data_IF_984111498766
#
_entry.id   IF_984111498766
#
_cell.length_a   1.000
_cell.length_b   1.000
_cell.length_c   1.000
_cell.angle_alpha   90.00
_cell.angle_beta   90.00
_cell.angle_gamma   90.00
#
_symmetry.space_group_name_H-M   'P 1'
#
loop_
_entity.id
_entity.type
_entity.pdbx_description
1 polymer ?
#
# COMPACT_ATOMS: atom_id res chain seq x y z
N UNK A 1 21.69 10.12 -0.20
CA UNK A 1 22.02 8.73 0.15
C UNK A 1 20.66 8.54 0.13
N UNK A 2 19.41 7.47 -0.39
CA UNK A 2 18.43 6.95 -0.47
C UNK A 2 18.01 7.26 0.95
N UNK A 3 16.43 7.95 1.31
CA UNK A 3 15.68 8.43 2.72
C UNK A 3 15.77 7.25 3.64
N UNK A 4 15.35 5.98 2.89
CA UNK A 4 15.13 4.83 3.32
C UNK A 4 16.17 4.41 3.89
N UNK A 5 17.81 4.58 3.26
CA UNK A 5 18.64 4.27 4.23
C UNK A 5 19.30 4.87 5.18
N UNK A 6 18.79 6.01 5.12
CA UNK A 6 19.05 7.29 6.26
C UNK A 6 18.08 6.96 6.94
N UNK A 7 16.55 6.60 7.14
CA UNK A 7 15.58 6.46 8.04
C UNK A 7 16.84 4.69 8.53
N UNK A 8 16.46 3.72 7.86
CA UNK A 8 17.00 2.58 8.78
C UNK A 8 18.24 2.94 9.51
N UNK A 9 19.73 4.05 8.84
CA UNK A 9 20.72 4.39 9.62
C UNK A 9 20.09 4.73 11.26
N UNK A 10 19.47 5.69 11.13
CA UNK A 10 18.72 6.62 12.29
C UNK A 10 17.97 5.87 13.43
N UNK A 11 17.22 4.68 12.56
CA UNK A 11 16.40 4.15 13.56
C UNK A 11 16.10 2.75 14.25
N UNK A 12 17.15 2.63 13.01
CA UNK A 12 17.64 0.79 13.19
C UNK A 12 19.17 0.45 13.76
N UNK A 13 20.08 -0.64 14.52
CA UNK A 13 20.85 -0.86 14.81
C UNK A 13 21.56 -1.70 13.57
N UNK A 14 22.64 -2.05 13.82
CA UNK A 14 23.03 -3.10 12.48
C UNK A 14 22.59 -4.28 12.45
N UNK A 15 21.37 -4.33 13.46
CA UNK A 15 20.95 -5.90 12.99
C UNK A 15 19.13 -6.18 12.94
N UNK A 16 19.07 -4.70 12.53
CA UNK A 16 17.50 -4.04 12.41
C UNK A 16 16.79 -4.03 13.24
N UNK A 17 17.30 -3.51 14.67
CA UNK A 17 16.07 -3.40 15.96
C UNK A 17 16.48 -2.34 16.38
N UNK A 18 15.39 -1.88 17.03
CA UNK A 18 14.99 -0.24 17.01
C UNK A 18 16.28 -0.12 18.25
N UNK A 19 17.28 1.09 17.91
CA UNK A 19 18.09 1.72 18.80
C UNK A 19 17.48 2.29 20.26
N UNK A 20 18.27 1.58 21.40
CA UNK A 20 17.53 2.25 22.24
C UNK A 20 18.05 3.47 22.67
N UNK A 21 17.45 4.71 23.32
CA UNK A 21 17.91 5.42 23.93
C UNK A 21 17.90 7.04 23.14
N UNK A 22 17.28 6.98 21.95
CA UNK A 22 17.79 8.50 21.04
C UNK A 22 17.33 9.77 21.74
N UNK A 23 18.40 10.38 21.47
CA UNK A 23 18.08 12.05 21.74
C UNK A 23 16.70 12.65 21.24
N UNK A 24 15.93 13.45 22.00
CA UNK A 24 14.44 14.10 21.85
C UNK A 24 15.22 14.63 20.19
N UNK A 25 16.50 15.10 20.04
CA UNK A 25 16.37 15.85 18.42
C UNK A 25 17.01 14.45 17.49
N UNK A 26 17.49 13.37 18.00
CA UNK A 26 17.27 12.17 16.77
C UNK A 26 16.00 11.91 16.71
N UNK A 27 15.20 11.99 17.78
CA UNK A 27 13.88 11.52 17.53
C UNK A 27 13.08 12.09 16.62
N UNK A 28 12.91 13.57 16.87
CA UNK A 28 12.67 14.29 16.00
C UNK A 28 13.01 13.96 14.05
N UNK A 29 14.37 13.83 14.51
CA UNK A 29 14.99 13.63 13.37
C UNK A 29 15.18 12.39 12.38
N UNK A 30 14.52 11.22 13.06
CA UNK A 30 14.05 10.22 12.76
C UNK A 30 12.97 10.25 12.16
N UNK A 31 11.95 11.03 12.83
CA UNK A 31 10.62 11.60 12.43
C UNK A 31 10.36 12.17 10.74
N UNK A 32 11.20 13.16 10.79
CA UNK A 32 11.28 14.02 9.49
C UNK A 32 11.86 12.79 8.71
N UNK A 33 13.03 11.80 8.47
CA UNK A 33 13.42 11.11 7.53
C UNK A 33 12.36 10.12 7.46
N UNK A 34 11.77 9.17 8.27
CA UNK A 34 10.74 8.74 8.36
C UNK A 34 9.36 9.38 7.52
N UNK A 35 8.92 10.77 7.71
CA UNK A 35 7.80 11.16 7.17
C UNK A 35 8.68 11.26 5.55
N UNK A 36 9.65 11.74 5.35
CA UNK A 36 10.26 11.69 4.01
C UNK A 36 10.28 10.40 2.99
N UNK A 37 10.59 8.96 4.07
CA UNK A 37 10.75 7.77 3.54
C UNK A 37 9.17 7.93 3.02
N UNK A 38 8.36 8.01 3.94
CA UNK A 38 6.83 7.55 4.01
C UNK A 38 6.05 8.31 2.97
N UNK A 39 6.32 9.85 2.32
CA UNK A 39 5.69 10.38 1.49
C UNK A 39 6.65 9.99 0.36
N UNK A 40 8.10 10.01 0.65
CA UNK A 40 8.85 9.23 -1.06
C UNK A 40 8.04 7.82 -1.38
N UNK A 41 7.86 7.38 -0.20
CA UNK A 41 7.28 5.97 -0.30
C UNK A 41 6.06 5.72 -1.00
N UNK A 42 4.86 7.15 -0.07
CA UNK A 42 3.57 6.81 -0.86
C UNK A 42 3.27 8.12 -1.82
N UNK A 43 4.27 8.33 -2.25
CA UNK A 43 4.56 9.12 -3.54
C UNK A 43 4.77 8.04 -4.67
N UNK A 44 4.95 6.56 -4.59
CA UNK A 44 5.33 5.35 -4.78
C UNK A 44 4.49 4.21 -4.74
N UNK A 45 3.20 4.60 -5.23
CA UNK A 45 2.36 3.10 -4.32
C UNK A 45 2.69 2.16 -4.43
N UNK A 46 3.55 1.50 -5.20
CA UNK A 46 4.20 -0.01 -4.91
C UNK A 46 4.67 -0.04 -3.77
N UNK A 47 5.36 1.12 -3.66
CA UNK A 47 6.70 1.14 -2.37
C UNK A 47 5.60 1.06 -0.87
N UNK A 48 4.51 1.51 -0.55
CA UNK A 48 3.97 0.80 0.41
C UNK A 48 3.89 -0.32 0.73
N UNK A 49 4.62 -0.97 0.18
CA UNK A 49 4.87 -2.90 0.46
C UNK A 49 6.16 -3.26 1.09
N UNK A 50 6.69 -1.65 0.88
CA UNK A 50 8.49 -2.14 1.30
C UNK A 50 8.76 -1.38 2.50
N UNK A 51 7.93 -1.22 3.60
CA UNK A 51 7.65 -0.37 5.15
C UNK A 51 8.06 -1.65 5.70
N UNK A 52 9.42 -2.21 5.92
CA UNK A 52 9.39 -3.34 7.30
C UNK A 52 8.66 -3.01 7.99
N UNK A 53 7.31 -4.06 8.35
CA UNK A 53 6.81 -3.63 9.80
C UNK A 53 7.24 -3.42 11.68
N UNK A 54 9.08 -3.90 11.17
CA UNK A 54 9.64 -3.36 12.43
C UNK A 54 9.62 -1.23 11.97
N UNK A 55 9.77 -0.98 11.10
CA UNK A 55 9.80 0.65 10.29
C UNK A 55 8.28 1.31 11.24
N UNK A 56 7.20 0.21 10.57
CA UNK A 56 6.16 0.54 10.81
C UNK A 56 5.62 0.53 12.30
N UNK A 57 6.43 -0.48 13.16
CA UNK A 57 6.28 -0.32 14.70
C UNK A 57 7.44 0.82 14.97
N UNK A 58 8.21 0.60 14.84
CA UNK A 58 8.76 2.41 15.05
C UNK A 58 8.19 3.65 15.31
N UNK A 59 8.05 3.66 13.85
CA UNK A 59 6.96 5.08 13.30
C UNK A 59 5.55 5.32 14.35
N UNK A 60 5.19 4.26 14.49
CA UNK A 60 3.71 4.17 15.51
C UNK A 60 4.19 4.48 16.84
N UNK A 61 5.14 3.92 17.59
CA UNK A 61 6.20 4.55 18.58
C UNK A 61 6.37 5.79 19.05
N UNK A 62 7.15 5.87 17.85
CA UNK A 62 7.56 7.66 17.95
C UNK A 62 5.99 8.37 17.85
N UNK A 63 5.01 8.52 16.96
CA UNK A 63 3.87 9.27 16.78
C UNK A 63 3.25 8.97 18.06
N UNK A 64 2.92 8.07 18.74
CA UNK A 64 2.29 8.14 20.06
C UNK A 64 3.35 8.49 21.11
N UNK A 65 4.53 8.75 21.23
CA UNK A 65 5.44 9.55 22.12
C UNK A 65 5.44 11.02 22.29
N UNK A 66 5.28 11.28 20.51
CA UNK A 66 5.03 12.94 20.45
C UNK A 66 3.86 13.80 20.53
N UNK A 67 2.78 12.81 20.68
CA UNK A 67 1.36 12.87 20.64
C UNK A 67 1.35 13.42 22.10
N UNK A 68 2.20 12.97 23.24
CA UNK A 68 2.02 13.63 24.24
C UNK A 68 3.25 14.35 24.94
N UNK A 69 2.84 15.52 25.35
CA UNK A 69 1.37 15.92 25.58
C UNK A 69 0.81 16.52 23.78
N UNK A 70 -0.60 16.35 23.73
CA UNK A 70 -1.20 16.52 22.60
C UNK A 70 -0.52 18.07 21.94
N UNK A 71 -0.18 17.93 20.80
CA UNK A 71 0.36 19.53 20.08
C UNK A 71 -0.94 20.66 20.24
N UNK A 72 -1.11 21.51 20.01
CA UNK A 72 -1.85 22.65 20.06
C UNK A 72 -2.30 22.42 19.06
N UNK A 73 -3.73 22.53 18.52
CA UNK A 73 -4.60 22.78 17.52
C UNK A 73 -3.86 22.90 16.06
N UNK A 74 -3.81 22.77 15.37
CA UNK A 74 -3.82 23.53 13.59
C UNK A 74 -1.71 23.80 13.66
N UNK A 75 -1.08 23.45 14.83
CA UNK A 75 0.59 23.72 14.71
C UNK A 75 1.39 22.37 13.91
N UNK A 76 2.47 23.07 13.02
CA UNK A 76 2.80 21.69 12.27
C UNK A 76 3.22 20.76 12.80
N UNK A 77 3.17 20.26 14.07
CA UNK A 77 3.34 18.95 14.63
C UNK A 77 1.99 18.38 14.51
N UNK A 78 1.12 18.59 14.80
CA UNK A 78 -0.21 18.16 14.72
C UNK A 78 -0.62 17.65 12.82
N UNK A 79 -0.24 18.67 12.06
CA UNK A 79 -0.46 18.08 10.79
C UNK A 79 0.46 16.78 10.43
N UNK A 80 1.72 16.99 10.96
CA UNK A 80 2.74 16.36 10.92
C UNK A 80 2.26 14.61 11.65
N UNK A 81 1.96 14.66 12.59
CA UNK A 81 1.18 13.67 13.60
C UNK A 81 0.04 12.91 12.36
N UNK A 82 -0.54 13.84 12.01
CA UNK A 82 -1.99 13.60 10.86
C UNK A 82 -1.54 12.75 9.98
N UNK A 83 -0.63 13.22 9.48
CA UNK A 83 0.01 12.61 8.23
C UNK A 83 0.61 11.32 8.43
N UNK A 84 1.71 11.20 9.37
CA UNK A 84 2.39 10.01 9.88
C UNK A 84 1.36 8.78 10.32
N UNK A 85 0.11 9.14 11.40
CA UNK A 85 -0.53 8.28 11.53
C UNK A 85 -1.58 7.63 10.65
N UNK A 86 -1.98 8.22 9.12
CA UNK A 86 -2.57 8.26 8.08
C UNK A 86 -1.55 7.13 7.64
N UNK A 87 -0.62 7.27 7.41
CA UNK A 87 0.62 6.65 6.97
C UNK A 87 0.81 5.38 7.47
N UNK A 88 0.56 5.28 8.87
CA UNK A 88 0.81 4.09 9.77
C UNK A 88 -0.94 3.28 9.51
N UNK A 89 -1.70 3.78 9.21
CA UNK A 89 -3.22 2.89 9.31
C UNK A 89 -3.06 2.61 7.63
N UNK A 90 -2.76 3.16 6.81
CA UNK A 90 -2.50 3.22 5.30
C UNK A 90 -1.24 1.56 5.42
N UNK A 91 -0.42 2.18 6.22
CA UNK A 91 0.63 1.21 6.08
C UNK A 91 0.89 -0.34 6.90
N UNK A 92 0.01 0.03 7.60
CA UNK A 92 -0.58 -1.22 8.73
C UNK A 92 -1.73 -2.18 7.80
N UNK A 93 -1.58 -3.10 6.91
CA UNK A 93 -2.53 -4.04 6.14
C UNK A 93 -3.58 -4.96 7.42
N UNK A 94 -3.38 -4.50 9.24
CA UNK A 94 -3.91 -5.12 9.72
C UNK A 94 -4.33 -4.67 10.90
N UNK A 95 -5.88 -4.69 11.44
CA UNK A 95 -6.14 -4.09 12.88
C UNK A 95 -7.50 -3.32 12.37
N UNK A 96 -8.41 -4.23 11.99
CA UNK A 96 -10.31 -3.72 12.00
C UNK A 96 -10.73 -2.47 12.52
N UNK A 97 -10.07 -1.35 12.67
CA UNK A 97 -10.71 0.34 13.46
C UNK A 97 -10.91 0.93 12.42
N UNK A 98 -12.30 0.74 11.56
CA UNK A 98 -12.98 1.31 10.29
C UNK A 98 -12.64 2.94 10.70
N UNK A 99 -13.34 2.55 12.24
CA UNK A 99 -13.89 4.15 12.55
C UNK A 99 -12.56 4.75 12.38
N UNK A 100 -11.48 4.57 13.12
CA UNK A 100 -10.15 5.44 13.15
C UNK A 100 -9.50 5.58 11.63
N UNK A 101 -9.94 4.80 10.97
CA UNK A 101 -9.66 4.93 9.26
C UNK A 101 -10.53 5.98 8.79
N UNK A 102 -12.07 6.17 9.26
CA UNK A 102 -12.90 7.10 8.78
C UNK A 102 -12.28 8.43 9.18
N UNK A 103 -11.83 8.81 10.67
CA UNK A 103 -11.42 10.00 10.85
C UNK A 103 -10.65 10.51 10.27
N UNK A 104 -9.12 9.82 10.23
CA UNK A 104 -7.96 9.73 9.70
C UNK A 104 -8.47 10.65 8.00
N UNK A 105 -9.02 9.80 7.06
CA UNK A 105 -9.58 9.98 5.98
C UNK A 105 -10.39 11.35 6.03
N UNK A 106 -11.12 11.71 6.80
CA UNK A 106 -11.66 13.09 6.94
C UNK A 106 -11.14 13.79 7.34
N UNK A 107 -10.22 14.21 8.18
CA UNK A 107 -8.45 14.78 8.49
C UNK A 107 -7.86 15.21 7.69
N UNK A 108 -7.33 14.25 6.60
CA UNK A 108 -6.85 14.28 5.41
C UNK A 108 -7.54 14.73 4.37
N UNK A 109 -8.68 14.64 4.34
CA UNK A 109 -9.58 15.80 3.14
C UNK A 109 -9.30 17.00 3.78
N UNK A 110 -9.64 17.24 4.83
CA UNK A 110 -9.45 18.82 5.54
C UNK A 110 -7.91 19.19 5.57
N UNK A 111 -7.08 18.52 5.78
CA UNK A 111 -5.87 19.26 5.34
C UNK A 111 -4.97 19.29 4.51
N UNK A 112 -6.00 18.63 2.64
CA UNK A 112 -5.61 19.22 1.85
C UNK A 112 -6.40 19.98 1.05
N UNK A 113 -7.50 20.67 1.87
CA UNK A 113 -7.98 21.34 1.65
C UNK A 113 -9.36 20.92 0.48
N UNK A 114 -9.53 19.75 0.71
CA UNK A 114 -10.61 19.15 -0.30
C UNK A 114 -11.87 19.37 -0.10
N UNK A 115 -12.99 20.09 -0.35
CA UNK A 115 -14.29 20.62 -0.50
C UNK A 115 -15.64 19.66 -0.44
N UNK A 116 -15.39 18.40 -0.19
CA UNK A 116 -16.10 17.48 -0.29
C UNK A 116 -16.65 17.39 1.01
N UNK A 117 -15.59 17.98 2.27
CA UNK A 117 -15.85 17.69 3.46
C UNK A 117 -16.57 18.73 3.85
N UNK A 118 -18.33 18.69 4.18
CA UNK A 118 -18.87 20.06 4.67
C UNK A 118 -18.64 21.57 4.58
N UNK A 119 -19.40 22.23 3.82
CA UNK A 119 -19.90 23.56 4.33
C UNK A 119 -19.53 24.16 5.69
N UNK A 120 -17.80 24.78 5.18
CA UNK A 120 -17.78 26.16 5.87
C UNK A 120 -16.96 27.39 4.84
N UNK A 121 -17.70 27.95 4.58
CA UNK A 121 -16.99 28.85 3.58
C UNK A 121 -15.84 29.69 4.54
N UNK A 122 -14.84 30.44 3.50
CA UNK A 122 -13.78 31.34 3.99
C UNK A 122 -12.67 30.66 5.13
N UNK A 123 -12.75 29.47 5.25
CA UNK A 123 -11.30 28.90 5.48
C UNK A 123 -10.59 28.29 5.03
N UNK A 124 -9.11 29.07 5.04
CA UNK A 124 -8.10 28.53 3.95
C UNK A 124 -7.22 26.90 4.53
N UNK A 125 -8.34 26.13 4.02
CA UNK A 125 -8.20 25.12 4.60
C UNK A 125 -6.75 24.31 3.66
N UNK A 126 -5.82 24.76 3.33
CA UNK A 126 -4.59 24.66 3.08
C UNK A 126 -3.24 25.37 3.62
N UNK A 127 -3.66 26.09 4.74
CA UNK A 127 -3.29 26.92 5.71
C UNK A 127 -1.48 25.69 6.48
N UNK A 128 -2.71 24.75 6.93
CA UNK A 128 -1.79 23.96 7.58
C UNK A 128 -0.98 23.07 6.71
N UNK A 129 -0.71 22.91 6.00
CA UNK A 129 0.49 22.38 4.78
C UNK A 129 1.05 23.00 4.83
N UNK A 130 1.02 24.44 4.32
CA UNK A 130 2.32 25.70 4.60
C UNK A 130 2.63 26.40 5.49
N UNK A 131 2.21 26.01 6.80
CA UNK A 131 2.80 26.07 7.99
C UNK A 131 3.66 25.11 8.31
N UNK A 132 3.64 23.70 7.94
CA UNK A 132 4.23 22.20 7.93
C UNK A 132 5.59 22.48 6.98
N UNK A 133 5.36 23.12 6.18
CA UNK A 133 6.61 23.21 4.79
C UNK A 133 7.33 24.15 5.55
N UNK A 134 6.84 25.39 6.12
CA UNK A 134 7.52 26.60 6.42
C UNK A 134 8.53 26.25 7.71
N UNK A 135 7.96 25.61 8.81
CA UNK A 135 8.45 24.66 10.02
C UNK A 135 9.80 24.03 9.25
N UNK A 136 9.25 23.04 8.56
CA UNK A 136 10.41 21.86 7.67
C UNK A 136 11.28 22.71 6.91
N UNK A 137 11.44 23.68 6.63
CA UNK A 137 11.94 24.29 5.57
C UNK A 137 13.07 25.14 7.28
N UNK A 138 12.91 25.60 8.42
CA UNK A 138 12.97 26.37 9.70
C UNK A 138 14.01 25.30 10.17
N UNK A 139 13.63 23.90 10.31
CA UNK A 139 14.38 22.84 11.01
C UNK A 139 15.73 22.04 10.34
N UNK A 140 15.51 22.35 8.58
CA UNK A 140 16.31 22.04 8.18
C UNK A 140 17.52 22.97 7.80
N UNK A 141 17.40 24.62 8.17
CA UNK A 141 18.26 25.24 8.42
C UNK A 141 19.25 25.23 9.44
N UNK A 142 18.76 24.68 10.73
CA UNK A 142 19.25 24.20 11.78
C UNK A 142 19.84 22.89 11.87
N UNK A 143 19.33 21.97 11.10
CA UNK A 143 19.84 20.54 10.96
C UNK A 143 20.96 20.61 10.53
N UNK A 144 21.42 21.28 9.50
CA UNK A 144 22.51 21.22 8.28
C UNK A 144 21.76 19.81 7.14
N UNK A 145 20.94 19.50 7.35
CA UNK A 145 20.34 17.99 7.00
C UNK A 145 19.45 18.45 5.99
N UNK A 146 19.52 17.40 4.67
CA UNK A 146 18.10 18.51 3.65
C UNK A 146 17.12 17.96 3.97
N UNK A 147 16.42 18.68 4.53
CA UNK A 147 15.17 18.55 5.22
C UNK A 147 14.32 18.88 4.36
N UNK A 148 14.07 20.07 3.23
CA UNK A 148 13.01 20.95 2.31
C UNK A 148 12.12 19.44 1.83
N UNK A 149 11.27 19.19 2.19
CA UNK A 149 10.22 19.10 1.44
C UNK A 149 9.33 19.99 0.89
N UNK A 150 8.88 20.44 -0.58
CA UNK A 150 8.20 20.70 -1.47
C UNK A 150 7.22 21.17 -1.03
N UNK A 151 6.35 21.96 -0.66
CA UNK A 151 4.93 21.89 -0.97
C UNK A 151 4.22 20.90 -1.13
N UNK A 152 4.59 20.91 -2.89
CA UNK A 152 4.35 19.95 -3.67
C UNK A 152 4.61 18.45 -3.75
N UNK A 153 5.78 18.36 -2.64
CA UNK A 153 5.54 16.73 -2.46
C UNK A 153 5.01 16.14 -1.32
N UNK A 154 4.43 17.54 -0.11
CA UNK A 154 3.78 17.15 0.73
C UNK A 154 2.19 16.84 0.11
N UNK A 155 1.85 17.95 -0.59
CA UNK A 155 0.62 17.73 -1.62
C UNK A 155 0.72 16.10 -1.94
N UNK A 156 1.29 16.42 -2.61
CA UNK A 156 1.46 14.55 -3.46
C UNK A 156 0.79 13.82 -2.57
N UNK A 157 2.15 13.41 -1.17
CA UNK A 157 1.92 12.23 -0.54
C UNK A 157 0.83 12.28 -0.06
N UNK A 158 0.19 13.86 0.81
CA UNK A 158 -0.93 13.28 0.98
C UNK A 158 -2.42 13.47 0.32
N UNK A 159 -2.50 13.69 -1.01
CA UNK A 159 -3.23 12.89 -1.69
C UNK A 159 -2.73 11.44 -1.73
N UNK A 160 -2.05 11.13 -1.91
CA UNK A 160 -1.31 9.65 -2.06
C UNK A 160 -1.98 8.73 -0.37
N UNK A 161 -1.87 9.37 0.66
CA UNK A 161 -2.49 9.09 1.71
C UNK A 161 -3.96 9.06 1.94
N UNK A 162 -4.43 9.73 0.99
CA UNK A 162 -6.04 9.88 0.86
C UNK A 162 -6.65 8.75 -0.01
N UNK A 163 -6.10 8.67 -1.17
CA UNK A 163 -6.46 7.69 -2.10
C UNK A 163 -6.53 6.50 -1.04
N UNK A 164 -5.52 5.99 -0.51
CA UNK A 164 -4.63 4.99 -0.04
C UNK A 164 -5.85 4.61 1.25
N UNK A 165 -6.22 5.37 2.51
CA UNK A 165 -6.80 4.98 3.27
C UNK A 165 -8.66 5.21 2.69
N UNK A 166 -9.08 5.59 1.46
CA UNK A 166 -10.30 5.56 1.10
C UNK A 166 -10.28 4.56 0.62
N UNK A 167 -9.18 3.52 -0.68
CA UNK A 167 -9.25 2.39 -0.89
C UNK A 167 -9.51 1.44 0.00
N UNK A 168 -8.26 1.52 1.13
CA UNK A 168 -8.45 0.53 2.15
C UNK A 168 -9.99 0.79 2.79
N UNK A 169 -10.95 1.68 3.06
CA UNK A 169 -12.14 1.93 3.94
C UNK A 169 -12.67 0.97 2.47
N UNK A 170 -13.22 1.20 1.69
CA UNK A 170 -13.88 0.53 0.42
C UNK A 170 -13.46 -0.94 0.73
N UNK A 171 -12.46 -1.60 0.58
CA UNK A 171 -11.82 -3.13 0.65
C UNK A 171 -12.61 -3.74 1.93
N UNK A 172 -12.15 -3.14 3.23
CA UNK A 172 -12.68 -3.14 4.36
C UNK A 172 -14.34 -3.61 4.43
N UNK A 173 -15.05 -2.96 4.03
CA UNK A 173 -16.62 -2.92 3.52
C UNK A 173 -16.79 -4.24 2.55
N UNK A 174 -16.24 -4.04 1.47
CA UNK A 174 -16.79 -5.11 0.37
C UNK A 174 -16.07 -6.28 1.26
N UNK A 175 -15.64 -6.36 2.05
CA UNK A 175 -15.33 -7.34 2.74
C UNK A 175 -16.08 -8.32 4.13
N UNK A 176 -16.73 -6.98 4.65
CA UNK A 176 -17.20 -7.02 5.90
C UNK A 176 -18.86 -6.83 5.80
N UNK A 177 -19.32 -6.38 4.41
CA UNK A 177 -20.82 -6.11 4.03
C UNK A 177 -21.45 -7.66 3.91
N UNK A 178 -20.71 -8.77 4.34
CA UNK A 178 -21.07 -9.99 4.15
C UNK A 178 -20.97 -10.54 5.74
N UNK A 179 -20.68 -9.89 6.31
CA UNK A 179 -20.25 -10.53 7.81
C UNK A 179 -21.11 -9.83 8.64
N UNK A 180 -21.20 -8.58 8.79
CA UNK A 180 -22.03 -7.46 9.93
C UNK A 180 -23.31 -6.39 9.27
N UNK A 181 -24.82 -7.13 9.46
CA UNK A 181 -25.53 -6.49 9.36
C UNK A 181 -25.80 -5.08 10.61
N UNK A 182 -24.64 -4.61 11.00
CA UNK A 182 -25.41 -3.63 11.65
C UNK A 182 -24.34 -2.12 11.12
N UNK A 183 -25.38 -1.25 11.20
CA UNK A 183 -25.24 0.01 10.77
C UNK A 183 -24.92 1.34 11.87
N UNK A 184 -23.90 1.16 12.13
CA UNK A 184 -23.26 2.87 13.22
C UNK A 184 -22.32 3.53 12.38
N UNK A 185 -23.02 5.00 12.69
CA UNK A 185 -21.62 5.51 12.17
C UNK A 185 -20.39 5.73 11.31
N UNK A 186 -20.91 4.97 10.14
CA UNK A 186 -20.23 4.70 8.56
C UNK A 186 -20.40 5.91 8.05
N UNK A 187 -19.23 6.21 7.77
CA UNK A 187 -19.23 7.47 6.12
C UNK A 187 -19.29 6.87 4.99
N UNK A 188 -20.51 7.17 4.38
CA UNK A 188 -21.02 6.72 3.13
C UNK A 188 -19.82 6.05 2.05
N UNK A 189 -20.10 5.18 1.18
CA UNK A 189 -19.38 4.49 0.45
C UNK A 189 -18.97 5.51 -0.66
N UNK A 190 -20.08 6.52 -0.93
CA UNK A 190 -20.17 7.49 -2.17
C UNK A 190 -18.83 8.60 -1.32
N UNK A 191 -18.86 9.08 -0.22
CA UNK A 191 -17.99 9.63 0.22
C UNK A 191 -16.41 9.36 0.22
N UNK A 192 -16.47 8.08 0.44
CA UNK A 192 -14.99 7.49 0.79
C UNK A 192 -14.71 7.39 -0.63
N UNK A 193 -15.56 7.35 -1.63
CA UNK A 193 -15.35 6.80 -3.24
C UNK A 193 -14.81 8.13 -3.62
N UNK A 194 -15.40 9.59 -3.48
CA UNK A 194 -15.60 10.92 -4.14
C UNK A 194 -14.47 11.09 -3.60
N UNK A 195 -13.27 10.88 -2.18
CA UNK A 195 -12.66 11.42 -1.62
C UNK A 195 -11.56 10.81 -2.64
N UNK A 196 -11.18 8.97 -2.45
CA UNK A 196 -10.22 9.06 -3.59
C UNK A 196 -10.55 9.06 -4.96
N UNK A 197 -11.50 9.69 -5.75
CA UNK A 197 -11.61 10.48 -6.97
C UNK A 197 -10.75 11.69 -6.75
N UNK A 198 -11.43 12.46 -6.12
CA UNK A 198 -10.74 13.81 -5.95
C UNK A 198 -9.07 14.09 -5.69
N UNK A 199 -8.70 12.65 -4.65
CA UNK A 199 -7.23 12.72 -4.37
C UNK A 199 -6.73 12.19 -5.52
N UNK A 200 -7.17 10.99 -6.30
CA UNK A 200 -6.44 10.90 -7.97
C UNK A 200 -6.87 11.84 -9.24
N UNK A 201 -7.24 12.64 -8.89
CA UNK A 201 -7.30 13.45 -10.31
C UNK A 201 -6.63 14.77 -9.50
N UNK A 202 -6.20 15.22 -7.98
CA UNK A 202 -5.21 15.59 -7.83
C UNK A 202 -3.78 15.20 -7.95
N UNK A 203 -3.70 13.69 -7.70
CA UNK A 203 -2.14 13.02 -8.21
C UNK A 203 -2.04 13.38 -9.64
N UNK A 204 -2.92 13.01 -10.62
CA UNK A 204 -2.90 13.04 -11.84
C UNK A 204 -2.82 14.91 -12.47
N UNK A 205 -3.03 15.68 -11.76
CA UNK A 205 -2.50 16.84 -11.89
C UNK A 205 -1.84 17.58 -11.58
N UNK A 206 -1.02 17.09 -10.52
CA UNK A 206 0.07 17.12 -9.74
C UNK A 206 1.54 16.37 -10.31
N UNK A 207 1.11 14.94 -10.98
CA UNK A 207 2.24 14.11 -11.74
C UNK A 207 1.98 15.42 -13.07
N UNK A 208 2.62 16.08 -13.75
CA UNK A 208 2.91 16.58 -14.87
C UNK A 208 2.27 15.78 -16.10
N UNK A 209 2.46 16.05 -17.23
CA UNK A 209 2.01 15.89 -18.41
C UNK A 209 3.10 14.86 -19.17
N UNK A 210 4.05 14.41 -17.98
CA UNK A 210 4.86 13.02 -18.03
C UNK A 210 4.44 11.29 -18.10
N UNK A 211 2.95 11.47 -17.56
CA UNK A 211 2.18 10.03 -16.61
C UNK A 211 2.96 9.57 -16.32
N UNK A 212 3.56 9.59 -15.09
CA UNK A 212 4.30 8.92 -14.29
C UNK A 212 3.81 7.62 -14.03
N UNK A 213 4.97 6.50 -13.81
CA UNK A 213 3.76 5.29 -13.83
C UNK A 213 3.14 4.43 -12.50
N UNK A 214 3.82 5.30 -11.40
CA UNK A 214 3.39 5.56 -10.52
C UNK A 214 1.70 5.78 -10.23
N UNK A 215 1.29 7.52 -10.93
CA UNK A 215 0.38 7.97 -10.60
C UNK A 215 -0.72 6.78 -11.45
N UNK A 216 -0.15 5.94 -12.77
CA UNK A 216 -1.42 5.13 -13.47
C UNK A 216 -1.84 4.26 -12.71
N UNK A 217 -0.83 3.68 -11.86
CA UNK A 217 -1.29 2.68 -10.71
C UNK A 217 -1.96 2.88 -9.71
N UNK A 218 -2.26 4.03 -9.63
CA UNK A 218 -3.23 4.03 -8.50
C UNK A 218 -4.79 4.81 -9.17
N UNK A 219 -4.52 5.07 -10.34
CA UNK A 219 -5.63 4.98 -10.88
C UNK A 219 -6.26 4.10 -11.68
N UNK A 220 -5.66 2.67 -11.59
CA UNK A 220 -6.17 1.28 -12.29
C UNK A 220 -6.53 0.87 -10.94
N UNK A 221 -5.70 1.10 -9.48
CA UNK A 221 -6.54 0.45 -8.59
C UNK A 221 -7.87 1.37 -8.19
N UNK A 222 -8.06 2.40 -8.18
CA UNK A 222 -9.73 3.24 -8.07
C UNK A 222 -10.37 1.98 -9.20
N UNK A 223 -10.05 2.28 -10.24
CA UNK A 223 -11.28 1.08 -11.37
C UNK A 223 -11.00 -0.12 -11.08
N UNK A 224 -10.25 -0.56 -10.11
CA UNK A 224 -10.48 -2.03 -9.66
C UNK A 224 -11.66 -1.71 -8.42
N UNK A 225 -11.87 -1.17 -7.61
CA UNK A 225 -12.70 -0.60 -6.45
C UNK A 225 -14.18 -0.28 -7.07
N UNK A 226 -14.27 0.62 -8.16
CA UNK A 226 -15.06 0.98 -8.53
C UNK A 226 -15.94 -0.19 -9.54
N UNK A 227 -15.07 -1.05 -9.50
CA UNK A 227 -15.29 -2.39 -10.10
C UNK A 227 -15.59 -2.41 -11.81
N UNK A 228 -14.52 -1.43 -12.46
CA UNK A 228 -14.63 -1.38 -13.76
C UNK A 228 -12.98 -1.80 -14.34
N UNK A 229 -12.98 -3.54 -13.98
CA UNK A 229 -12.04 -4.14 -14.67
C UNK A 229 -10.83 -3.74 -16.00
N UNK A 230 -11.76 -3.46 -16.64
CA UNK A 230 -11.43 -2.79 -18.22
C UNK A 230 -10.63 -1.64 -18.41
N UNK A 231 -10.97 -0.95 -17.51
CA UNK A 231 -10.18 0.74 -17.08
C UNK A 231 -9.49 0.33 -16.35
N UNK A 232 -9.17 -0.90 -15.45
CA UNK A 232 -7.56 -1.10 -14.92
C UNK A 232 -7.01 -1.37 -15.25
N UNK A 233 -7.18 -2.33 -16.78
CA UNK A 233 -6.43 -3.17 -16.86
C UNK A 233 -5.63 -2.14 -18.07
N UNK A 234 -6.18 -1.53 -18.75
CA UNK A 234 -5.60 -0.05 -19.57
C UNK A 234 -5.25 0.77 -19.07
N UNK A 235 -4.75 1.31 -17.33
CA UNK A 235 -3.99 1.87 -16.75
C UNK A 235 -3.09 1.29 -16.48
N UNK A 236 -3.34 -0.13 -16.45
CA UNK A 236 -1.91 -1.28 -15.92
C UNK A 236 -1.05 -0.78 -16.78
N UNK A 237 -1.25 -0.98 -18.46
CA UNK A 237 -0.88 -1.43 -19.63
C UNK A 237 0.13 0.11 -19.95
N UNK A 238 -0.94 1.10 -19.59
CA UNK A 238 -0.06 2.39 -19.14
C UNK A 238 0.74 2.72 -18.64
N UNK A 239 0.64 1.94 -17.46
CA UNK A 239 1.88 2.35 -16.29
C UNK A 239 2.86 1.54 -16.86
N UNK A 240 2.73 0.25 -17.33
CA UNK A 240 4.27 -0.71 -17.63
C UNK A 240 4.70 -0.16 -19.32
N UNK A 241 3.67 0.37 -19.65
CA UNK A 241 4.22 1.26 -21.10
C UNK A 241 5.47 2.27 -20.95
N UNK A 242 5.10 2.85 -19.55
CA UNK A 242 5.17 4.60 -19.58
C UNK A 242 6.65 3.91 -18.39
N UNK A 243 6.85 2.74 -17.67
CA UNK A 243 7.95 2.30 -17.14
C UNK A 243 9.09 2.11 -17.86
N UNK A 244 8.54 1.29 -19.00
CA UNK A 244 9.56 1.08 -19.97
C UNK A 244 9.86 2.24 -20.82
N UNK A 245 9.24 2.84 -21.29
CA UNK A 245 10.03 4.53 -21.25
C UNK A 245 10.57 5.25 -20.49
N UNK A 246 10.55 5.22 -19.14
CA UNK A 246 10.90 6.04 -18.13
C UNK A 246 12.94 5.06 -18.03
N UNK A 247 12.55 4.07 -17.95
CA UNK A 247 13.77 2.98 -17.89
C UNK A 247 14.30 3.24 -19.33
N UNK A 248 14.32 3.35 -20.64
CA UNK A 248 14.64 3.80 -21.73
C UNK A 248 15.74 5.05 -21.79
N UNK A 249 14.92 5.92 -21.19
CA UNK A 249 15.22 6.86 -21.44
C UNK A 249 16.39 7.61 -20.23
N UNK A 250 16.46 7.02 -19.15
CA UNK A 250 17.33 7.24 -17.72
C UNK A 250 18.63 5.79 -17.97
N UNK A 251 19.38 6.83 -18.94
CA UNK A 251 21.06 5.41 -18.57
C UNK A 251 21.64 4.74 -17.19
N UNK A 252 20.92 5.54 -16.03
CA UNK A 252 20.89 4.88 -14.78
C UNK A 252 19.50 4.48 -14.44
N UNK A 253 18.90 3.53 -14.75
CA UNK A 253 17.60 3.27 -14.12
C UNK A 253 16.89 3.50 -13.05
N UNK A 254 16.01 4.17 -12.85
CA UNK A 254 15.90 4.41 -11.01
C UNK A 254 15.61 3.12 -11.22
N UNK A 255 15.49 2.90 -9.46
CA UNK A 255 14.84 1.91 -8.64
C UNK A 255 14.08 1.89 -9.07
N UNK A 256 13.03 2.66 -8.50
CA UNK A 256 11.53 2.90 -8.75
C UNK A 256 10.80 1.93 -9.65
N UNK A 257 11.42 2.70 -10.67
CA UNK A 257 10.91 1.99 -11.85
C UNK A 257 10.61 0.85 -11.89
N UNK A 258 11.51 -0.11 -11.97
CA UNK A 258 11.44 -1.37 -12.48
C UNK A 258 10.73 -2.20 -11.35
N UNK A 259 10.11 -1.15 -9.66
CA UNK A 259 9.78 -1.65 -8.86
C UNK A 259 8.17 -1.66 -9.54
N UNK A 260 7.79 -0.42 -10.08
CA UNK A 260 6.89 -0.27 -10.29
C UNK A 260 6.37 -0.83 -11.21
N UNK A 261 7.02 -0.93 -12.51
CA UNK A 261 6.84 -2.19 -13.57
C UNK A 261 6.75 -3.19 -13.10
N UNK A 262 7.54 -4.36 -12.34
CA UNK A 262 6.88 -5.67 -11.65
C UNK A 262 5.71 -5.38 -11.06
N UNK A 263 5.32 -4.79 -10.15
CA UNK A 263 4.00 -4.31 -9.63
C UNK A 263 2.73 -3.89 -10.85
N UNK A 264 3.35 -3.26 -11.33
CA UNK A 264 1.92 -3.04 -12.30
C UNK A 264 1.95 -4.63 -13.50
N UNK A 265 2.63 -5.32 -13.58
CA UNK A 265 2.53 -6.65 -14.21
C UNK A 265 2.34 -7.54 -13.67
N UNK A 266 2.50 -7.32 -12.25
CA UNK A 266 1.35 -8.49 -11.13
C UNK A 266 0.56 -8.33 -10.78
N UNK A 267 -0.13 -7.03 -10.73
CA UNK A 267 -1.43 -6.72 -10.54
C UNK A 267 -2.33 -6.84 -12.10
N UNK A 268 -1.47 -6.26 -13.70
CA UNK A 268 -2.25 -6.80 -14.61
C UNK A 268 -2.49 -8.02 -15.08
N UNK A 269 -1.93 -8.94 -14.73
CA UNK A 269 -1.77 -10.22 -14.85
C UNK A 269 -3.19 -10.87 -13.74
N UNK A 270 -3.05 -10.06 -12.47
CA UNK A 270 -4.38 -10.56 -11.74
C UNK A 270 -5.70 -10.03 -12.54
N UNK A 271 -5.58 -8.87 -12.87
CA UNK A 271 -7.09 -8.02 -13.74
C UNK A 271 -7.45 -9.08 -14.61
N UNK A 272 -6.38 -9.28 -16.10
CA UNK A 272 -7.13 -9.94 -16.80
C UNK A 272 -7.39 -11.40 -16.65
N UNK A 273 -6.85 -12.01 -15.82
CA UNK A 273 -7.15 -13.53 -15.57
C UNK A 273 -8.54 -13.54 -14.52
N UNK A 274 -8.34 -12.80 -13.68
CA UNK A 274 -9.41 -13.04 -12.54
C UNK A 274 -10.47 -12.19 -12.42
N UNK A 275 -10.59 -10.65 -13.24
CA UNK A 275 -11.71 -9.73 -13.47
C UNK A 275 -12.22 -9.59 -14.63
N UNK A 276 -13.74 -9.87 -14.78
CA UNK A 276 -14.01 -9.74 -16.18
C UNK A 276 -13.89 -8.56 -17.10
N UNK A 277 -12.77 -8.44 -17.15
CA UNK A 277 -12.08 -7.44 -18.91
C UNK A 277 -12.90 -8.31 -19.68
N UNK A 278 -12.18 -9.26 -19.89
CA UNK A 278 -12.78 -10.47 -21.07
C UNK A 278 -13.14 -11.56 -20.55
N UNK A 279 -13.90 -12.39 -21.24
CA UNK A 279 -14.69 -13.88 -21.06
C UNK A 279 -13.49 -14.48 -20.93
N UNK A 280 -12.37 -14.63 -22.40
CA UNK A 280 -11.22 -15.16 -22.49
C UNK A 280 -10.18 -14.69 -22.68
N UNK A 281 -8.51 -14.34 -21.42
CA UNK A 281 -7.70 -13.37 -21.94
C UNK A 281 -6.19 -14.60 -22.36
N UNK A 282 -6.07 -13.49 -23.58
CA UNK A 282 -4.38 -14.06 -24.20
C UNK A 282 -3.75 -14.90 -23.28
N UNK A 283 -3.28 -15.94 -23.33
CA UNK A 283 -2.21 -16.57 -23.07
C UNK A 283 -0.84 -16.11 -23.53
N UNK A 284 -0.78 -15.53 -24.48
CA UNK A 284 0.28 -14.59 -25.03
C UNK A 284 0.64 -13.82 -24.25
N UNK A 285 -0.17 -12.53 -24.32
CA UNK A 285 0.16 -11.32 -23.36
C UNK A 285 0.16 -11.60 -21.78
N UNK A 286 -0.44 -12.62 -21.21
CA UNK A 286 -0.31 -13.11 -19.80
C UNK A 286 0.96 -13.69 -19.43
N UNK A 287 1.40 -14.51 -20.59
CA UNK A 287 3.07 -15.20 -20.87
C UNK A 287 3.90 -14.07 -20.97
N UNK A 288 3.85 -13.13 -21.56
CA UNK A 288 4.42 -11.70 -22.03
C UNK A 288 4.67 -10.63 -20.56
N UNK A 289 3.66 -10.47 -20.20
CA UNK A 289 3.84 -9.76 -19.06
C UNK A 289 4.22 -10.48 -17.41
N UNK A 290 4.22 -11.56 -17.52
CA UNK A 290 4.79 -12.48 -16.39
C UNK A 290 6.21 -12.50 -16.81
N UNK A 291 6.77 -12.73 -17.84
CA UNK A 291 8.14 -12.61 -18.31
C UNK A 291 8.88 -11.18 -17.94
N UNK A 292 8.05 -10.29 -18.20
CA UNK A 292 8.32 -8.70 -17.85
C UNK A 292 8.38 -8.71 -16.57
N UNK A 293 7.20 -9.28 -15.56
CA UNK A 293 7.34 -8.55 -14.14
C UNK A 293 8.34 -9.53 -13.45
N UNK A 294 9.14 -10.70 -13.78
CA UNK A 294 10.47 -11.37 -13.72
C UNK A 294 11.57 -10.64 -13.69
N UNK A 295 11.54 -10.14 -15.36
CA UNK A 295 13.02 -9.51 -15.59
C UNK A 295 13.29 -8.15 -14.85
N UNK A 296 12.32 -7.52 -14.43
CA UNK A 296 11.79 -6.39 -13.61
C UNK A 296 12.17 -6.40 -12.26
N UNK A 297 11.34 -7.56 -11.23
CA UNK A 297 11.59 -7.97 -10.33
C UNK A 297 13.09 -8.36 -9.96
N UNK A 298 14.06 -9.01 -11.31
CA UNK A 298 15.52 -9.76 -10.56
C UNK A 298 16.29 -8.35 -10.68
N UNK A 299 16.02 -7.60 -11.44
CA UNK A 299 16.58 -5.92 -11.46
C UNK A 299 16.68 -5.39 -9.98
N UNK A 300 15.04 -5.86 -9.00
CA UNK A 300 15.06 -5.23 -7.77
C UNK A 300 15.63 -5.59 -6.73
N UNK A 301 16.11 -7.13 -6.89
CA UNK A 301 16.59 -7.95 -6.40
C UNK A 301 17.06 -7.84 -5.05
N UNK A 302 18.60 -6.81 -5.34
CA UNK A 302 19.81 -6.16 -4.46
C UNK A 302 19.24 -5.49 -3.07
N UNK A 303 17.89 -4.59 -3.43
CA UNK A 303 17.32 -3.74 -2.76
C UNK A 303 16.07 -3.34 -2.47
N UNK A 304 14.81 -4.66 -3.06
CA UNK A 304 13.87 -4.41 -2.33
C UNK A 304 14.00 -5.05 -0.96
N UNK A 305 12.93 -4.59 0.22
CA UNK A 305 13.40 -5.37 1.61
C UNK A 305 12.92 -7.05 0.68
N UNK A 306 13.14 -7.83 1.72
CA UNK A 306 13.05 -9.79 1.58
C UNK A 306 11.37 -9.80 1.81
N UNK A 307 10.73 -8.90 2.74
CA UNK A 307 9.17 -9.26 2.87
C UNK A 307 8.62 -8.91 1.69
N UNK A 308 8.54 -7.85 1.08
CA UNK A 308 8.28 -7.33 -0.03
C UNK A 308 8.50 -8.24 -1.52
N UNK A 309 9.70 -8.54 -1.40
CA UNK A 309 10.30 -9.59 -2.60
C UNK A 309 9.80 -10.89 -2.63
N UNK A 310 9.55 -11.46 -1.05
CA UNK A 310 8.56 -12.34 -1.14
C UNK A 310 7.52 -12.66 -1.67
N UNK A 311 6.42 -11.70 -1.42
CA UNK A 311 4.90 -11.81 -1.77
C UNK A 311 4.76 -11.06 -3.02
N UNK A 312 5.77 -10.66 -3.72
CA UNK A 312 5.68 -10.55 -5.35
C UNK A 312 6.09 -11.58 -5.67
N UNK A 313 6.73 -12.68 -5.43
CA UNK A 313 7.29 -13.56 -5.46
C UNK A 313 6.50 -14.75 -5.71
N UNK A 314 5.62 -14.68 -4.36
CA UNK A 314 4.81 -15.44 -4.23
C UNK A 314 3.08 -15.03 -5.26
N UNK A 315 2.61 -14.00 -5.55
CA UNK A 315 1.87 -13.54 -6.02
C UNK A 315 2.39 -13.86 -7.40
N UNK A 316 3.47 -13.67 -8.24
CA UNK A 316 3.64 -14.15 -9.70
C UNK A 316 3.86 -16.02 -9.74
N UNK A 317 4.46 -16.66 -8.43
CA UNK A 317 4.18 -17.94 -8.19
C UNK A 317 3.17 -18.73 -8.92
N UNK A 318 1.94 -17.66 -8.00
CA UNK A 318 0.53 -18.32 -7.84
C UNK A 318 0.20 -18.17 -9.28
N UNK A 319 0.19 -16.73 -10.21
CA UNK A 319 -0.18 -16.74 -10.83
C UNK A 319 0.56 -17.36 -12.36
N UNK A 320 1.62 -17.89 -12.37
CA UNK A 320 2.13 -19.23 -13.22
C UNK A 320 1.33 -20.58 -12.95
N UNK A 321 1.27 -20.57 -12.00
CA UNK A 321 0.70 -22.14 -11.84
C UNK A 321 -0.87 -22.09 -12.33
N UNK A 322 -1.34 -20.85 -12.35
CA UNK A 322 -3.16 -20.89 -12.55
C UNK A 322 -2.93 -21.10 -14.33
N UNK A 323 -1.85 -20.16 -14.57
CA UNK A 323 -1.47 -19.92 -16.25
C UNK A 323 -1.31 -21.09 -16.67
N UNK A 324 -0.60 -21.97 -16.26
CA UNK A 324 0.13 -23.70 -16.63
C UNK A 324 -1.21 -24.69 -16.49
N UNK A 325 -1.82 -24.12 -14.70
CA UNK A 325 -2.90 -25.19 -14.94
C UNK A 325 -4.09 -24.80 -16.14
N UNK A 326 -4.63 -23.94 -16.49
CA UNK A 326 -5.50 -23.37 -17.09
C UNK A 326 -5.10 -23.73 -18.74
N UNK A 327 -3.98 -23.53 -19.05
CA UNK A 327 -3.49 -24.21 -20.45
C UNK A 327 -3.31 -25.57 -20.42
N UNK A 328 -3.10 -25.90 -19.90
CA UNK A 328 -3.50 -27.79 -19.49
C UNK A 328 -4.32 -28.31 -19.54
N UNK A 329 -5.51 -27.19 -19.53
CA UNK A 329 -6.49 -27.83 -19.40
C UNK A 329 -7.68 -27.31 -20.87
N UNK A 330 -6.50 -26.69 -21.66
CA UNK A 330 -7.53 -26.18 -23.43
C UNK A 330 -6.12 -26.13 -23.84
N UNK A 331 -5.67 -27.02 -24.70
CA UNK A 331 -4.21 -27.58 -24.96
C UNK A 331 -4.88 -26.72 -26.52
N UNK A 332 -3.78 -25.81 -26.72
CA UNK A 332 -3.75 -25.85 -28.18
C UNK A 332 -4.77 -24.09 -28.42
N UNK A 333 -5.29 -23.77 -27.46
CA UNK A 333 -5.70 -22.24 -27.57
C UNK A 333 -5.22 -21.13 -27.17
N UNK A 334 -5.08 -20.33 -28.05
CA UNK A 334 -4.57 -19.25 -27.16
C UNK A 334 -5.18 -18.23 -26.82
N UNK A 335 -6.52 -18.19 -26.72
CA UNK A 335 -7.38 -17.74 -25.61
C UNK A 335 -7.98 -18.42 -24.87
N UNK A 336 -7.57 -18.50 -23.41
CA UNK A 336 -8.28 -19.39 -21.95
C UNK A 336 -8.89 -18.70 -21.49
N UNK A 337 -9.98 -19.62 -21.12
CA UNK A 337 -10.94 -19.22 -20.29
C UNK A 337 -10.75 -18.73 -18.71
N UNK A 338 -11.30 -17.82 -17.86
CA UNK A 338 -11.04 -17.74 -16.30
C UNK A 338 -10.52 -18.98 -15.86
N UNK A 339 -9.45 -18.74 -14.97
CA UNK A 339 -8.66 -20.03 -14.10
C UNK A 339 -9.96 -20.37 -13.30
N UNK A 340 -10.95 -21.34 -13.25
CA UNK A 340 -11.44 -21.89 -12.45
C UNK A 340 -10.32 -21.99 -11.06
N UNK A 341 -10.52 -21.53 -9.89
CA UNK A 341 -10.13 -21.56 -8.42
C UNK A 341 -9.64 -22.78 -8.37
N UNK A 342 -8.74 -22.71 -8.82
CA UNK A 342 -7.57 -24.18 -7.94
C UNK A 342 -7.35 -23.53 -6.26
N UNK A 343 -8.61 -23.56 -5.36
CA UNK A 343 -8.36 -22.91 -3.83
C UNK A 343 -7.13 -23.12 -3.45
N UNK A 344 -6.35 -22.26 -3.94
CA UNK A 344 -4.67 -22.86 -3.61
C UNK A 344 -4.05 -22.54 -2.11
N UNK A 345 -5.29 -23.31 -1.49
CA UNK A 345 -5.49 -22.62 0.05
C UNK A 345 -4.93 -21.40 0.40
N UNK A 346 -6.10 -20.20 0.45
CA UNK A 346 -5.55 -19.04 1.24
C UNK A 346 -5.57 -20.04 2.58
N UNK A 347 -4.33 -19.85 2.97
CA UNK A 347 -3.77 -20.39 4.10
C UNK A 347 -5.50 -19.95 5.19
N UNK A 348 -5.96 -21.35 5.48
CA UNK A 348 -7.40 -21.26 5.94
C UNK A 348 -7.15 -20.69 7.19
N UNK A 349 -7.57 -19.61 6.97
CA UNK A 349 -8.14 -18.59 8.40
C UNK A 349 -9.40 -19.12 8.50
N UNK A 350 -10.13 -19.93 8.14
CA UNK A 350 -11.02 -21.34 8.50
C UNK A 350 -10.33 -20.39 10.47
N UNK A 351 -10.93 -19.85 10.60
CA UNK A 351 -11.10 -19.40 12.28
C UNK A 351 -10.81 -20.81 12.93
N UNK A 352 -9.77 -20.70 13.77
CA UNK A 352 -9.31 -22.55 13.55
C UNK A 352 -9.49 -22.88 15.26
N UNK A 353 -10.94 -22.51 15.18
CA UNK A 353 -12.05 -22.49 16.42
C UNK A 353 -12.38 -24.15 16.78
N UNK A 354 -11.74 -24.90 17.75
CA UNK A 354 -12.06 -26.07 17.96
C UNK A 354 -14.03 -26.18 18.03
N UNK A 355 -14.83 -27.20 17.03
CA UNK A 355 -15.50 -27.25 17.18
C UNK A 355 -16.57 -27.32 18.60
N UNK A 356 -15.57 -28.01 19.39
CA UNK A 356 -16.23 -28.50 20.85
C UNK A 356 -15.98 -27.34 21.70
N UNK A 357 -15.18 -26.48 21.86
CA UNK A 357 -14.86 -25.29 22.79
C UNK A 357 -14.47 -24.12 22.13
N UNK A 358 -14.85 -23.72 21.18
CA UNK A 358 -14.72 -22.48 19.90
C UNK A 358 -13.10 -21.85 20.65
N UNK A 359 -12.05 -22.34 20.79
CA UNK A 359 -10.73 -21.58 20.93
C UNK A 359 -9.75 -21.49 19.88
N UNK A 360 -9.48 -20.60 19.21
CA UNK A 360 -8.50 -19.87 18.17
C UNK A 360 -6.98 -21.03 18.92
N UNK A 361 -5.90 -21.57 17.96
CA UNK A 361 -4.56 -22.27 18.06
C UNK A 361 -4.05 -22.10 17.11
N UNK A 362 -2.51 -21.42 17.28
CA UNK A 362 -2.08 -21.12 15.81
C UNK A 362 -1.03 -22.91 15.61
N UNK A 363 -0.92 -23.25 16.55
CA UNK A 363 0.03 -24.44 16.71
C UNK A 363 -1.37 -25.97 17.24
N UNK A 364 -1.17 -27.02 16.66
CA UNK A 364 -2.02 -27.97 16.57
C UNK A 364 -1.32 -28.71 17.69
N UNK A 365 -2.00 -29.05 18.65
CA UNK A 365 -1.81 -29.75 19.61
C UNK A 365 -3.55 -30.73 19.63
N UNK A 366 -3.11 -32.03 20.27
CA UNK A 366 -4.49 -32.07 20.91
C UNK A 366 -5.61 -31.47 21.52
N UNK A 367 -6.71 -31.01 21.30
CA UNK A 367 -7.53 -30.12 22.31
C UNK A 367 -7.49 -31.59 23.82
N UNK A 368 -7.06 -30.62 24.97
CA UNK A 368 -6.60 -31.33 26.28
C UNK A 368 -8.39 -31.35 26.74
N UNK A 369 -8.72 -30.94 26.41
CA UNK A 369 -10.38 -30.84 26.82
C UNK A 369 -11.59 -32.25 25.93
N UNK A 370 -11.45 -31.84 24.46
CA UNK A 370 -11.80 -33.23 23.63
C UNK A 370 -11.24 -34.24 23.15
N UNK A 371 -10.45 -34.19 23.15
CA UNK A 371 -9.36 -35.65 22.40
C UNK A 371 -9.99 -36.00 21.14
N UNK A 372 -10.66 -35.32 20.56
CA UNK A 372 -11.96 -36.15 19.73
C UNK A 372 -12.00 -36.45 18.12
N UNK A 373 -10.92 -34.78 17.86
CA UNK A 373 -10.54 -34.81 16.49
C UNK A 373 -9.52 -34.74 16.06
N UNK A 374 -8.82 -35.20 14.92
CA UNK A 374 -7.90 -35.25 14.24
C UNK A 374 -7.98 -34.84 11.94
N UNK A 375 -7.77 -33.81 11.91
CA UNK A 375 -7.80 -34.34 9.70
C UNK A 375 -6.77 -32.89 9.69
N UNK A 376 -5.90 -33.01 8.26
CA UNK A 376 -5.45 -33.73 7.76
C UNK A 376 -3.95 -33.30 7.29
N UNK A 377 -3.38 -34.46 6.67
CA UNK A 377 -1.83 -34.17 6.49
C UNK A 377 -1.40 -34.22 4.57
N UNK A 378 -0.57 -33.43 4.47
CA UNK A 378 0.83 -33.86 3.77
C UNK A 378 1.26 -32.40 3.03
N UNK A 379 2.64 -32.38 2.96
CA UNK A 379 3.53 -33.21 2.61
C UNK A 379 4.93 -33.37 3.59
N UNK A 380 5.16 -34.37 2.96
CA UNK A 380 6.70 -35.52 3.48
C UNK A 380 7.93 -34.64 2.94
N UNK A 381 8.72 -33.97 3.59
CA UNK A 381 10.16 -34.31 3.17
C UNK A 381 10.83 -35.37 3.72
N UNK A 382 11.33 -36.37 2.82
CA UNK A 382 12.24 -37.51 2.93
C UNK A 382 13.50 -37.23 2.69
N UNK A 383 14.00 -37.75 3.52
CA UNK A 383 16.07 -37.58 3.67
C UNK A 383 16.66 -36.18 3.79
#
# INVERSE_FOLDING_TARGET
MDATVALHRAVLDRTNHCRPGLSPDQEKLAMVALLRYVLAALSQPVMSWLVEPACSHALHTAVIKFSDPQPADGSPLDSLLTLTSAALMVLRRHGDKEEELQDLVVQLSVLLGDKSAKDCSRIDRRAPLRRLEAWLAKEQQRTVLPLALPLAELKLAGCHLLHRGALQLLKQRIIGAEARGQQGGRLPDHIALEAAMSATQSLLHMAPKEGRPNALMCIAELFMVGQQPDEAAKAYRMALGRAAEVKAASSAGSLTDHVVEAGAASLLVTVLMYRRVEERWSLAEVSGVLHQADTALASCRRWLPNATLSDLRRDLASARRAVKATAEQHPGQDRLPRPTFVDDGEPCVLDRTCAGCNRSSVHLQACAACRAVYYCRHVRMVS
#
